data_IF_165924726381
#
_entry.id   IF_165924726381
#
_cell.length_a   1.000
_cell.length_b   1.000
_cell.length_c   1.000
_cell.angle_alpha   90.00
_cell.angle_beta   90.00
_cell.angle_gamma   90.00
#
_symmetry.space_group_name_H-M   'P 1'
#
loop_
_entity.id
_entity.type
_entity.pdbx_description
1 polymer ?
#
# COMPACT_ATOMS: atom_id res chain seq x y z
N UNK A 1 2.38 21.66 19.98
CA UNK A 1 2.49 20.67 19.68
C UNK A 1 1.02 20.44 19.59
N UNK A 2 0.99 19.85 18.21
CA UNK A 2 -0.39 19.27 17.73
C UNK A 2 -1.17 18.09 18.79
N UNK A 3 -2.24 18.28 19.60
CA UNK A 3 -3.13 17.57 19.92
C UNK A 3 -3.38 16.28 19.78
N UNK A 4 -3.49 16.03 18.48
CA UNK A 4 -4.20 15.22 17.41
C UNK A 4 -4.21 14.02 17.76
N UNK A 5 -5.33 13.25 18.47
CA UNK A 5 -5.18 11.98 18.70
C UNK A 5 -4.45 10.73 17.80
N UNK A 6 -3.86 9.78 17.97
CA UNK A 6 -3.58 8.82 16.69
C UNK A 6 -4.89 8.07 16.78
N UNK A 7 -5.17 8.10 15.53
CA UNK A 7 -6.47 6.67 14.98
C UNK A 7 -5.99 6.12 14.17
N UNK A 8 -7.30 4.41 14.74
CA UNK A 8 -6.94 3.27 13.66
C UNK A 8 -7.81 3.48 13.01
N UNK A 9 -8.57 3.56 11.74
CA UNK A 9 -9.42 3.24 10.52
C UNK A 9 -9.27 2.11 10.36
N UNK A 10 -10.21 1.36 10.24
CA UNK A 10 -10.61 -0.47 9.81
C UNK A 10 -11.67 -0.14 8.58
N UNK A 11 -11.56 -0.13 7.44
CA UNK A 11 -12.18 -0.56 6.53
C UNK A 11 -12.96 -1.93 5.71
N UNK A 12 -14.29 -1.60 5.68
CA UNK A 12 -14.43 -3.26 5.19
C UNK A 12 -14.84 -3.34 3.88
N UNK A 13 -15.09 -4.31 3.83
CA UNK A 13 -15.55 -5.07 2.20
C UNK A 13 -17.09 -4.58 1.87
N UNK A 14 -17.51 -4.62 3.03
CA UNK A 14 -18.97 -3.70 2.25
C UNK A 14 -18.65 -2.10 2.42
N UNK A 15 -17.73 -1.97 2.81
CA UNK A 15 -17.52 0.05 2.10
C UNK A 15 -18.01 0.77 3.62
N UNK A 16 -18.35 0.27 5.09
CA UNK A 16 -17.88 0.35 5.94
C UNK A 16 -17.00 1.39 6.50
N UNK A 17 -16.30 1.75 7.40
CA UNK A 17 -15.44 2.15 8.25
C UNK A 17 -15.81 2.35 9.56
N UNK A 18 -15.08 1.72 10.00
CA UNK A 18 -14.76 2.15 11.86
C UNK A 18 -13.92 2.98 12.31
N UNK A 19 -14.10 3.69 13.50
CA UNK A 19 -12.84 4.22 13.83
C UNK A 19 -12.80 4.51 15.14
N UNK A 20 -11.29 4.49 15.91
CA UNK A 20 -10.81 3.81 17.16
C UNK A 20 -9.95 5.16 17.45
N UNK A 21 -9.56 5.89 18.59
CA UNK A 21 -8.79 6.85 18.95
C UNK A 21 -8.53 6.36 20.02
N UNK A 22 -6.90 6.49 20.30
CA UNK A 22 -6.19 7.00 21.28
C UNK A 22 -5.21 8.26 21.86
N UNK A 23 -5.50 8.46 23.01
CA UNK A 23 -4.84 9.67 23.53
C UNK A 23 -3.74 8.95 24.22
N UNK A 24 -3.54 7.25 24.48
CA UNK A 24 -2.51 7.51 25.14
C UNK A 24 -1.13 6.72 23.71
N UNK A 25 -0.02 8.26 23.87
CA UNK A 25 0.72 8.12 22.90
C UNK A 25 1.74 6.83 23.15
N UNK A 26 2.21 6.52 24.86
CA UNK A 26 3.04 5.94 25.13
C UNK A 26 2.82 4.24 24.57
N UNK A 27 1.45 3.94 24.97
CA UNK A 27 0.54 2.61 24.47
C UNK A 27 0.77 2.35 22.83
N UNK A 28 0.25 3.21 22.03
CA UNK A 28 0.81 3.66 20.74
C UNK A 28 1.60 3.36 20.27
N UNK A 29 2.60 3.75 20.59
CA UNK A 29 4.39 3.74 20.27
C UNK A 29 4.67 2.34 20.37
N UNK A 30 3.84 1.83 21.16
CA UNK A 30 4.81 0.75 22.28
C UNK A 30 3.58 -0.89 20.94
N UNK A 31 2.38 -0.33 21.08
CA UNK A 31 1.61 -1.20 19.89
C UNK A 31 2.31 -1.06 18.67
N UNK A 32 2.50 -0.08 18.07
CA UNK A 32 3.21 -0.22 16.65
C UNK A 32 4.18 -0.88 16.43
N UNK A 33 5.13 -0.68 17.54
CA UNK A 33 6.67 -1.14 17.32
C UNK A 33 6.51 -2.39 17.43
N UNK A 34 5.58 -3.21 17.78
CA UNK A 34 5.30 -4.74 17.53
C UNK A 34 4.45 -5.26 16.72
N UNK A 35 4.20 -3.67 16.22
CA UNK A 35 3.69 -4.18 14.51
C UNK A 35 4.40 -4.62 13.52
N UNK A 36 3.87 -6.12 12.64
CA UNK A 36 4.36 -6.50 11.55
C UNK A 36 3.43 -6.58 10.10
N UNK A 37 3.36 -4.88 9.48
CA UNK A 37 2.45 -4.67 8.60
C UNK A 37 1.97 -6.15 7.53
N UNK A 38 3.39 -6.92 7.34
CA UNK A 38 3.24 -7.75 6.32
C UNK A 38 2.37 -9.08 6.92
N UNK A 39 2.30 -8.74 8.66
CA UNK A 39 1.36 -9.99 8.75
C UNK A 39 -0.07 -9.68 9.52
N UNK A 40 -0.11 -8.50 9.09
CA UNK A 40 -1.77 -7.69 10.28
C UNK A 40 -2.56 -8.72 9.95
N UNK A 41 -2.89 -9.19 8.99
CA UNK A 41 -3.93 -10.23 8.35
C UNK A 41 -3.90 -11.49 8.54
N UNK A 42 -2.51 -11.92 8.99
CA UNK A 42 -2.59 -13.50 9.15
C UNK A 42 -3.32 -13.83 10.58
N UNK A 43 -3.49 -13.27 11.84
CA UNK A 43 -4.60 -13.61 12.46
C UNK A 43 -5.39 -13.38 11.74
N UNK A 44 -6.98 -14.44 12.60
CA UNK A 44 -8.22 -14.13 12.21
C UNK A 44 -9.40 -13.39 12.49
N UNK A 45 -8.35 -12.30 13.68
CA UNK A 45 -9.21 -11.48 13.89
C UNK A 45 -8.39 -10.52 14.46
N UNK A 46 -8.50 -9.00 14.09
CA UNK A 46 -8.31 -8.09 14.65
C UNK A 46 -8.57 -7.70 15.99
N UNK A 47 -7.89 -7.16 16.93
CA UNK A 47 -8.97 -7.09 18.17
C UNK A 47 -8.39 -5.80 18.52
N UNK A 48 -9.27 -4.67 19.13
CA UNK A 48 -9.10 -3.54 19.56
C UNK A 48 -10.02 -3.89 21.11
N UNK A 49 -8.60 -3.42 21.69
CA UNK A 49 -9.36 -3.27 23.36
C UNK A 49 -9.13 -1.23 23.66
N UNK A 50 -10.26 -0.99 24.52
CA UNK A 50 -10.73 0.36 24.81
C UNK A 50 -10.29 -0.01 26.83
N UNK A 51 -10.40 1.01 27.14
CA UNK A 51 -10.90 1.67 28.37
C UNK A 51 -11.85 0.58 29.43
N UNK A 52 -13.12 0.55 28.38
CA UNK A 52 -13.84 -0.07 28.82
C UNK A 52 -14.70 -1.19 27.58
N UNK A 53 -14.06 -1.32 27.06
CA UNK A 53 -14.52 -2.01 25.47
C UNK A 53 -13.46 -3.17 24.53
N UNK A 54 -14.35 -4.11 24.44
CA UNK A 54 -13.33 -5.19 23.73
C UNK A 54 -14.06 -5.22 22.05
N UNK A 55 -13.17 -4.67 20.97
CA UNK A 55 -14.18 -4.96 19.63
C UNK A 55 -13.10 -6.24 18.74
N UNK A 56 -13.32 -7.16 18.69
CA UNK A 56 -12.69 -7.96 17.34
C UNK A 56 -13.48 -8.01 16.22
N UNK A 57 -12.81 -8.18 15.05
CA UNK A 57 -12.98 -8.28 13.82
C UNK A 57 -12.83 -9.17 12.91
N UNK A 58 -13.20 -9.62 12.01
CA UNK A 58 -12.59 -10.75 11.59
C UNK A 58 -12.02 -10.10 10.46
N UNK A 59 -10.63 -10.58 10.04
CA UNK A 59 -9.74 -10.18 9.73
C UNK A 59 -10.01 -10.36 7.35
N UNK A 60 -10.56 -11.39 7.81
CA UNK A 60 -11.48 -11.48 6.15
C UNK A 60 -12.54 -11.14 6.08
N UNK A 61 -12.69 -9.63 6.47
CA UNK A 61 -14.17 -8.87 6.38
C UNK A 61 -12.82 -7.30 5.63
N UNK A 62 -11.95 -7.37 6.24
CA UNK A 62 -10.97 -5.94 6.35
C UNK A 62 -10.31 -5.84 4.58
N UNK A 63 -10.78 -4.97 4.29
CA UNK A 63 -9.85 -4.27 3.17
C UNK A 63 -8.40 -3.30 3.55
N UNK A 64 -8.74 -3.05 4.82
CA UNK A 64 -7.00 -2.12 5.13
C UNK A 64 -7.41 -1.50 6.38
N UNK A 65 -6.44 -0.68 7.13
CA UNK A 65 -6.11 -0.82 8.35
C UNK A 65 -5.41 0.55 8.25
N UNK A 66 -5.88 1.80 8.36
CA UNK A 66 -5.42 3.29 8.15
C UNK A 66 -4.78 3.55 9.65
N UNK A 67 -3.59 3.98 9.89
CA UNK A 67 -2.98 4.00 10.82
C UNK A 67 -3.14 5.92 10.60
N UNK A 68 -3.35 6.69 11.35
CA UNK A 68 -3.48 8.15 11.23
C UNK A 68 -2.87 9.09 12.94
N UNK A 69 -1.94 9.35 12.36
CA UNK A 69 -1.26 10.37 13.57
C UNK A 69 0.07 10.77 12.99
N UNK A 70 0.67 11.01 14.12
CA UNK A 70 2.31 11.56 13.57
C UNK A 70 3.21 10.59 14.55
N UNK A 71 4.41 10.56 14.23
CA UNK A 71 5.22 9.78 14.73
C UNK A 71 5.35 8.06 14.53
N UNK A 72 4.12 8.19 13.81
CA UNK A 72 3.95 6.65 13.40
C UNK A 72 5.77 6.06 12.53
N UNK A 73 6.03 4.50 13.06
CA UNK A 73 6.92 3.82 12.86
C UNK A 73 7.59 3.81 11.50
N UNK A 74 8.45 4.00 10.85
CA UNK A 74 9.47 3.63 9.13
C UNK A 74 9.56 2.10 9.49
N UNK A 75 8.90 1.38 8.71
CA UNK A 75 8.82 -0.19 7.94
C UNK A 75 9.70 -0.35 7.12
N UNK A 76 10.22 -1.60 6.93
CA UNK A 76 10.79 -1.67 5.62
C UNK A 76 9.86 -1.74 4.14
N UNK A 77 10.04 -1.19 3.28
CA UNK A 77 8.60 -1.44 2.10
C UNK A 77 9.14 -2.57 1.59
N UNK A 78 7.98 -3.66 0.86
CA UNK A 78 8.51 -4.87 -0.27
C UNK A 78 9.14 -3.82 -1.35
N UNK A 79 10.55 -4.97 -1.93
CA UNK A 79 11.14 -5.03 -2.69
C UNK A 79 11.81 -3.67 -2.73
N UNK A 80 12.71 -3.70 -1.18
CA UNK A 80 13.22 -2.47 -1.15
C UNK A 80 12.75 -1.41 -1.63
N UNK A 81 11.73 -0.80 -1.39
CA UNK A 81 11.17 0.49 -1.99
C UNK A 81 11.96 1.40 -1.31
N UNK A 82 12.26 2.22 -1.52
CA UNK A 82 12.97 3.56 -0.48
C UNK A 82 11.45 4.64 0.32
N UNK A 83 10.40 4.27 -0.80
CA UNK A 83 8.91 4.74 -0.07
C UNK A 83 8.41 4.23 -1.21
N UNK A 84 7.23 4.10 -0.64
CA UNK A 84 5.51 3.94 -1.15
C UNK A 84 4.77 4.61 -0.62
N UNK A 85 4.11 5.90 -1.74
CA UNK A 85 3.21 6.49 -1.13
C UNK A 85 1.92 6.71 -1.86
N UNK A 86 0.78 6.95 -1.41
CA UNK A 86 -0.54 7.24 -1.94
C UNK A 86 -0.41 8.81 -2.25
N UNK A 87 -1.53 8.63 -3.51
CA UNK A 87 -1.29 10.11 -4.08
C UNK A 87 -3.09 10.41 -5.02
N UNK A 88 -3.34 11.36 -4.92
CA UNK A 88 -5.05 11.18 -5.16
C UNK A 88 -4.51 10.63 -6.90
N UNK A 89 -6.16 10.40 -7.70
CA UNK A 89 -5.88 10.49 -8.83
C UNK A 89 -5.66 11.40 -9.77
N UNK A 90 -5.67 12.79 -9.80
CA UNK A 90 -5.22 13.47 -10.62
C UNK A 90 -4.19 13.83 -10.53
N UNK A 91 -3.51 13.62 -9.58
CA UNK A 91 -1.86 13.66 -9.64
C UNK A 91 -1.08 12.78 -10.37
N UNK A 92 -1.72 11.57 -10.00
CA UNK A 92 -1.73 10.13 -10.36
C UNK A 92 -1.46 10.32 -12.02
N UNK A 93 -2.64 10.55 -12.45
CA UNK A 93 -3.32 11.05 -13.78
C UNK A 93 -2.32 12.27 -14.87
N UNK A 94 -2.24 13.20 -14.36
CA UNK A 94 -0.66 14.54 -14.49
C UNK A 94 0.12 14.10 -14.64
N UNK A 95 1.26 13.19 -13.31
CA UNK A 95 2.46 13.02 -13.09
C UNK A 95 2.56 11.42 -14.56
N UNK A 96 1.69 10.66 -14.51
CA UNK A 96 2.09 9.16 -15.52
C UNK A 96 2.03 9.56 -16.74
N UNK A 97 2.95 10.18 -17.02
CA UNK A 97 3.41 10.33 -18.61
C UNK A 97 4.26 9.29 -19.44
N UNK A 98 3.30 8.36 -19.65
CA UNK A 98 3.97 6.78 -20.36
C UNK A 98 5.04 7.31 -21.28
N UNK A 99 4.66 8.43 -22.54
CA UNK A 99 5.59 8.55 -23.60
C UNK A 99 6.87 9.35 -23.20
N UNK A 100 6.82 9.64 -21.65
CA UNK A 100 8.58 10.69 -21.30
C UNK A 100 9.48 9.63 -20.71
N UNK A 101 8.90 8.61 -20.80
CA UNK A 101 10.27 7.38 -20.09
C UNK A 101 11.55 6.66 -21.12
N UNK A 102 11.35 7.41 -21.89
CA UNK A 102 12.75 7.30 -23.45
C UNK A 102 13.66 7.74 -23.39
N UNK A 103 14.08 8.91 -22.59
CA UNK A 103 14.91 9.82 -23.45
C UNK A 103 16.06 10.31 -21.85
N UNK A 104 15.86 9.88 -20.86
CA UNK A 104 16.29 10.55 -19.48
C UNK A 104 17.42 8.94 -18.86
N UNK A 105 18.69 9.65 -19.10
CA UNK A 105 19.64 8.78 -17.87
C UNK A 105 19.22 8.59 -16.92
N UNK A 106 18.55 7.74 -16.04
CA UNK A 106 17.89 7.47 -15.15
C UNK A 106 18.73 7.58 -13.82
N UNK A 107 17.73 8.73 -12.97
CA UNK A 107 18.35 9.27 -11.84
C UNK A 107 19.17 8.22 -10.98
N UNK A 108 19.45 8.31 -9.70
CA UNK A 108 19.85 7.07 -8.91
C UNK A 108 18.45 6.34 -8.14
N UNK A 109 16.86 7.16 -8.68
CA UNK A 109 15.76 6.22 -8.23
C UNK A 109 15.32 6.52 -9.53
N UNK A 110 14.13 5.26 -9.72
CA UNK A 110 13.07 4.86 -10.71
C UNK A 110 11.77 5.23 -10.37
N UNK A 111 11.21 6.43 -10.51
CA UNK A 111 9.35 6.35 -10.02
C UNK A 111 8.29 5.54 -10.94
N UNK A 112 7.89 4.69 -10.01
CA UNK A 112 6.88 4.12 -10.50
C UNK A 112 5.29 4.17 -10.44
N UNK A 113 4.49 4.06 -11.10
CA UNK A 113 3.35 3.86 -10.78
C UNK A 113 1.95 2.62 -10.63
N UNK A 114 1.23 2.98 -9.43
CA UNK A 114 0.09 1.73 -9.23
C UNK A 114 -0.90 2.03 -9.29
N UNK A 115 -1.76 1.07 -9.73
CA UNK A 115 -3.17 1.27 -9.02
C UNK A 115 -3.45 0.12 -8.48
N UNK A 116 -4.05 -0.18 -7.48
CA UNK A 116 -5.17 -1.21 -6.67
C UNK A 116 -6.61 -0.77 -6.69
N UNK A 117 -7.19 -1.67 -6.88
CA UNK A 117 -8.61 -1.99 -6.70
C UNK A 117 -9.54 -2.97 -5.55
N UNK A 118 -9.69 -2.26 -4.61
CA UNK A 118 -9.84 -3.35 -3.54
C UNK A 118 -11.40 -4.06 -4.00
N UNK A 119 -12.06 -5.58 -3.45
CA UNK A 119 -13.54 -6.21 -3.53
C UNK A 119 -14.59 -4.98 -3.54
N UNK A 120 -13.91 -4.15 -2.17
CA UNK A 120 -15.22 -2.76 -1.99
C UNK A 120 -15.39 -1.54 -3.30
N UNK A 121 -15.04 -1.90 -4.48
CA UNK A 121 -14.32 -0.70 -5.19
C UNK A 121 -13.88 0.29 -4.66
N UNK A 122 -12.64 0.47 -3.63
CA UNK A 122 -12.01 1.49 -3.13
C UNK A 122 -10.66 1.31 -4.01
N UNK A 123 -10.47 2.32 -4.43
CA UNK A 123 -8.96 2.34 -5.47
C UNK A 123 -8.32 3.25 -4.64
N UNK A 124 -6.56 2.71 -4.80
CA UNK A 124 -5.83 3.56 -4.28
C UNK A 124 -4.37 3.46 -5.50
N UNK A 125 -4.30 4.47 -5.66
CA UNK A 125 -3.26 5.66 -6.18
C UNK A 125 -1.37 5.85 -5.95
N UNK A 126 -0.82 4.78 -6.31
CA UNK A 126 0.30 4.86 -5.09
C UNK A 126 1.32 5.09 -6.38
N UNK A 127 2.51 6.02 -5.84
CA UNK A 127 3.82 6.06 -6.31
C UNK A 127 5.02 5.58 -5.55
N UNK A 128 6.44 4.78 -6.27
CA UNK A 128 6.97 4.00 -5.66
C UNK A 128 8.05 4.47 -6.12
N UNK A 129 9.54 4.73 -5.56
CA UNK A 129 10.55 5.22 -5.78
C UNK A 129 11.49 4.22 -5.28
N UNK A 130 12.14 3.55 -6.40
CA UNK A 130 12.81 1.98 -6.47
C UNK A 130 14.23 2.97 -6.68
N UNK A 131 15.52 2.19 -6.18
CA UNK A 131 16.98 2.69 -6.64
C UNK A 131 17.01 1.42 -7.68
N UNK A 132 17.92 2.34 -8.87
CA UNK A 132 18.58 2.05 -10.18
C UNK A 132 19.57 0.96 -9.84
N UNK A 133 20.17 0.95 -9.31
CA UNK A 133 21.27 -0.24 -9.30
C UNK A 133 20.59 -1.64 -9.89
N UNK A 134 19.51 -1.91 -10.19
CA UNK A 134 19.00 -3.23 -10.94
C UNK A 134 18.36 -1.80 -12.47
N UNK A 135 19.04 -2.62 -13.16
CA UNK A 135 19.05 -1.56 -14.84
C UNK A 135 17.43 -2.48 -15.21
N UNK A 136 16.36 -1.91 -15.43
CA UNK A 136 14.80 -2.64 -15.41
C UNK A 136 14.24 -3.68 -14.58
N UNK A 137 13.38 -3.97 -13.69
CA UNK A 137 12.77 -4.76 -13.30
C UNK A 137 12.42 -5.84 -14.28
N UNK A 138 13.25 -7.12 -14.20
CA UNK A 138 13.40 -8.05 -14.94
C UNK A 138 12.02 -8.49 -15.14
N UNK A 139 11.35 -9.36 -16.42
CA UNK A 139 9.99 -10.05 -16.13
C UNK A 139 9.98 -10.89 -14.64
N UNK A 140 10.90 -11.63 -14.43
CA UNK A 140 10.86 -12.95 -13.52
C UNK A 140 10.45 -12.13 -11.99
N UNK A 141 11.40 -10.85 -12.17
CA UNK A 141 11.17 -10.09 -10.91
C UNK A 141 10.13 -9.66 -10.69
N UNK A 142 9.61 -8.61 -11.52
CA UNK A 142 8.11 -8.22 -11.70
C UNK A 142 7.11 -9.32 -11.46
N UNK A 143 7.22 -10.88 -11.72
CA UNK A 143 5.94 -11.67 -11.76
C UNK A 143 6.37 -12.30 -10.02
N UNK A 144 7.30 -12.15 -9.71
CA UNK A 144 8.01 -12.69 -7.91
C UNK A 144 7.51 -11.34 -7.33
N UNK A 145 7.07 -10.31 -7.67
CA UNK A 145 7.06 -8.86 -6.82
C UNK A 145 5.12 -9.31 -7.14
N UNK A 146 4.77 -9.39 -8.07
CA UNK A 146 3.14 -9.59 -8.37
C UNK A 146 2.65 -10.96 -7.08
N UNK A 147 3.73 -11.92 -7.42
CA UNK A 147 3.44 -13.10 -6.52
C UNK A 147 3.19 -12.77 -5.27
N UNK A 148 4.17 -12.10 -4.12
CA UNK A 148 4.41 -11.96 -3.17
C UNK A 148 3.51 -10.80 -2.63
N UNK A 149 3.11 -9.76 -3.42
CA UNK A 149 2.11 -8.67 -3.33
C UNK A 149 0.83 -9.35 -2.78
N UNK A 150 0.18 -10.67 -3.65
CA UNK A 150 -0.85 -11.32 -3.44
C UNK A 150 -0.77 -12.30 -2.28
N UNK A 151 0.42 -12.50 -2.24
CA UNK A 151 1.01 -13.61 -1.35
C UNK A 151 0.78 -13.04 -0.15
N UNK A 152 1.28 -12.08 0.38
CA UNK A 152 1.52 -11.57 1.41
C UNK A 152 0.50 -11.23 2.29
N UNK A 153 0.37 -11.26 3.81
CA UNK A 153 -0.80 -10.62 4.39
C UNK A 153 -0.80 -9.37 4.94
N UNK A 154 -0.12 -8.31 4.42
CA UNK A 154 -0.38 -7.31 4.41
C UNK A 154 0.66 -6.36 3.27
N UNK A 155 -0.21 -5.48 2.60
CA UNK A 155 1.02 -4.30 1.67
C UNK A 155 0.86 -2.89 2.26
N UNK A 156 1.74 -2.25 2.60
CA UNK A 156 1.43 -0.93 3.41
C UNK A 156 2.32 0.10 2.47
N UNK A 157 1.44 1.72 2.69
CA UNK A 157 2.24 2.28 1.99
C UNK A 157 2.19 3.87 2.82
N UNK A 158 2.84 5.04 2.67
CA UNK A 158 2.40 6.35 3.28
C UNK A 158 0.86 6.99 2.53
N UNK A 159 -0.04 7.18 3.66
CA UNK A 159 -1.37 7.37 3.49
C UNK A 159 -1.38 9.09 2.75
N UNK A 160 -2.26 9.44 1.84
CA UNK A 160 -2.07 11.22 1.47
C UNK A 160 -2.72 11.92 3.12
N UNK A 161 -2.27 12.90 2.74
CA UNK A 161 -2.66 13.80 4.39
C UNK A 161 -1.99 13.02 5.30
N UNK A 162 -1.16 12.36 5.40
CA UNK A 162 -0.12 11.77 6.75
C UNK A 162 -0.73 10.20 7.18
N UNK A 163 0.04 9.60 7.95
CA UNK A 163 -0.36 8.10 8.62
C UNK A 163 0.03 7.20 7.26
N UNK A 164 -0.05 6.15 7.78
CA UNK A 164 -0.10 4.48 7.27
C UNK A 164 -1.04 3.74 7.05
N UNK A 165 -0.90 3.14 5.44
CA UNK A 165 -2.25 2.07 5.37
C UNK A 165 -1.95 1.13 5.10
N UNK A 166 -2.25 -0.15 5.63
CA UNK A 166 -1.79 -1.39 5.80
C UNK A 166 -2.61 -2.13 4.86
N UNK A 167 -2.73 -2.68 3.23
CA UNK A 167 -4.10 -3.19 2.28
C UNK A 167 -4.01 -4.50 2.98
N UNK A 168 -4.90 -5.02 2.76
CA UNK A 168 -5.52 -6.52 2.48
C UNK A 168 -5.18 -7.06 1.78
N UNK A 169 -3.92 -7.88 1.30
CA UNK A 169 -3.45 -8.00 -0.20
C UNK A 169 -4.88 -9.11 -0.86
N UNK A 170 -5.30 -9.88 0.03
CA UNK A 170 -6.59 -11.34 -0.27
C UNK A 170 -7.67 -10.59 -0.76
N UNK A 171 -7.87 -9.24 -0.48
CA UNK A 171 -8.80 -8.20 -0.59
C UNK A 171 -8.46 -7.12 -2.39
N UNK A 172 -7.33 -7.58 -3.24
CA UNK A 172 -7.26 -6.72 -4.22
C UNK A 172 -8.10 -7.44 -5.15
N UNK A 173 -9.02 -6.98 -5.80
CA UNK A 173 -9.84 -7.00 -6.98
C UNK A 173 -8.63 -7.43 -8.08
N UNK A 174 -8.06 -5.81 -8.39
CA UNK A 174 -7.61 -6.07 -9.46
C UNK A 174 -6.04 -4.79 -9.18
N UNK A 175 -4.80 -5.30 -9.39
CA UNK A 175 -3.69 -4.78 -9.08
C UNK A 175 -2.85 -4.17 -10.53
N UNK A 176 -2.79 -2.79 -11.38
CA UNK A 176 -2.11 -2.36 -12.43
C UNK A 176 -0.86 -1.85 -11.87
N UNK A 177 0.20 -2.49 -12.90
CA UNK A 177 1.74 -1.65 -12.04
C UNK A 177 2.02 -0.65 -13.99
N UNK A 178 2.61 0.28 -13.68
CA UNK A 178 2.91 1.09 -14.42
C UNK A 178 4.75 1.03 -14.72
N UNK A 179 4.63 -0.66 -15.08
CA UNK A 179 6.55 0.12 -15.02
C UNK A 179 6.98 0.98 -16.62
N UNK A 180 7.69 1.93 -15.89
CA UNK A 180 8.31 2.66 -17.23
C UNK A 180 8.70 2.62 -18.80
N UNK A 181 9.27 3.26 -18.80
CA UNK A 181 9.66 2.38 -20.50
C UNK A 181 10.89 1.69 -20.59
N UNK A 182 10.49 0.41 -19.88
CA UNK A 182 11.04 -1.17 -19.80
C UNK A 182 9.96 -1.94 -20.42
N UNK A 183 9.39 -1.77 -21.92
CA UNK A 183 8.68 -2.79 -22.26
C UNK A 183 9.11 -4.22 -22.09
N UNK A 184 9.84 -4.90 -21.62
CA UNK A 184 10.80 -5.79 -21.38
C UNK A 184 10.68 -6.53 -20.23
N UNK A 185 9.65 -5.54 -19.45
CA UNK A 185 9.38 -6.13 -17.75
C UNK A 185 8.34 -6.84 -17.98
N UNK A 186 7.79 -6.78 -19.13
CA UNK A 186 6.52 -7.81 -19.31
C UNK A 186 6.91 -8.89 -18.90
N UNK A 187 5.67 -9.96 -18.10
CA UNK A 187 6.06 -10.86 -17.87
C UNK A 187 6.19 -11.89 -19.68
N UNK A 188 6.53 -12.98 -19.82
CA UNK A 188 6.59 -13.38 -20.93
C UNK A 188 5.11 -14.57 -21.23
N UNK A 189 4.24 -14.94 -19.93
CA UNK A 189 2.94 -15.38 -19.69
C UNK A 189 1.79 -14.41 -19.73
N UNK A 190 2.25 -13.25 -19.36
CA UNK A 190 1.42 -11.89 -19.80
C UNK A 190 0.47 -11.98 -21.38
N UNK A 191 -0.97 -11.74 -21.16
CA UNK A 191 -1.71 -11.32 -22.22
C UNK A 191 -1.72 -10.22 -22.51
N UNK A 192 -1.16 -9.93 -24.12
CA UNK A 192 -1.29 -8.28 -24.96
C UNK A 192 -2.78 -7.96 -24.90
N UNK A 193 -3.46 -7.34 -23.62
CA UNK A 193 -4.60 -6.40 -24.11
C UNK A 193 -4.63 -4.98 -23.97
N UNK A 194 -5.26 -4.49 -24.80
CA UNK A 194 -5.41 -2.91 -24.97
C UNK A 194 -7.08 -2.93 -24.35
N UNK A 195 -6.77 -1.52 -23.41
CA UNK A 195 -8.03 -1.67 -22.48
C UNK A 195 -8.86 -0.84 -23.68
N UNK A 196 -10.20 -1.60 -23.48
CA UNK A 196 -11.63 -0.93 -24.33
C UNK A 196 -12.09 0.34 -23.95
N UNK A 197 -12.10 1.84 -24.36
CA UNK A 197 -12.44 3.18 -23.75
C UNK A 197 -14.32 2.45 -23.71
#
# INVERSE_FOLDING_TARGET
MSDQPFEIHIRFEDGRVSKFSSSDLLHTQSLLSHLTPARLYNPKQFILAGANSLSAVQTEFIVSVEFVGEGLPTWEFLYNAQDIEQIDEDTFRADFKPESYGVVVPPALVEIFAEIEMVSGTRYFLRMKLPVDRPSIQPIEMAMFLNNLVSSHGFYFRRLGGGLTVLNPSKIARFTFYPGAAPESVPANAWHLEMVK
#
